data_IF_931457526131
#
_entry.id   IF_931457526131
#
_cell.length_a   1.000
_cell.length_b   1.000
_cell.length_c   1.000
_cell.angle_alpha   90.00
_cell.angle_beta   90.00
_cell.angle_gamma   90.00
#
_symmetry.space_group_name_H-M   'P 1'
#
loop_
_entity.id
_entity.type
_entity.pdbx_description
1 polymer ?
#
# COMPACT_ATOMS: atom_id res chain seq x y z
N UNK A 1 4.01 41.27 -23.72
CA UNK A 1 2.38 40.50 -23.70
C UNK A 1 2.56 39.58 -24.55
N UNK A 2 2.48 38.50 -24.38
CA UNK A 2 2.05 37.18 -25.15
C UNK A 2 -0.17 36.83 -24.25
N UNK A 3 -0.85 37.07 -25.58
CA UNK A 3 -1.53 36.42 -25.21
C UNK A 3 -2.11 35.14 -25.76
N UNK A 4 -3.08 34.24 -24.99
CA UNK A 4 -3.82 32.93 -25.27
C UNK A 4 -2.41 31.58 -24.75
N UNK A 5 -3.00 31.65 -23.34
CA UNK A 5 -3.12 30.37 -22.69
C UNK A 5 -4.29 29.83 -22.45
N UNK A 6 -5.25 29.14 -23.33
CA UNK A 6 -6.17 28.74 -23.68
C UNK A 6 -6.59 27.44 -22.66
N UNK A 7 -6.74 27.02 -21.83
CA UNK A 7 -6.59 25.62 -20.77
C UNK A 7 -8.16 24.65 -21.76
N UNK A 8 -7.75 24.56 -22.49
CA UNK A 8 -9.01 23.49 -23.27
C UNK A 8 -9.10 22.01 -23.13
N UNK A 9 -9.11 21.35 -21.82
CA UNK A 9 -9.21 20.01 -21.38
C UNK A 9 -10.62 19.27 -21.49
N UNK A 10 -11.68 19.01 -22.85
CA UNK A 10 -12.71 18.36 -22.40
C UNK A 10 -12.20 16.92 -22.11
N UNK A 11 -13.15 16.62 -20.75
CA UNK A 11 -12.89 15.52 -20.44
C UNK A 11 -14.17 14.25 -20.85
N UNK A 12 -13.45 14.09 -22.12
CA UNK A 12 -14.90 13.31 -22.83
C UNK A 12 -15.26 12.01 -21.85
N UNK A 13 -15.83 11.19 -21.21
CA UNK A 13 -16.45 10.37 -20.83
C UNK A 13 -17.53 9.85 -21.73
N UNK A 14 -17.05 9.11 -22.61
CA UNK A 14 -17.86 7.70 -23.45
C UNK A 14 -18.57 6.88 -22.60
N UNK A 15 -20.10 6.58 -23.54
CA UNK A 15 -20.95 5.66 -22.10
C UNK A 15 -20.35 4.47 -22.32
N UNK A 16 -20.25 3.80 -21.02
CA UNK A 16 -19.55 2.85 -20.87
C UNK A 16 -18.09 2.82 -20.34
N UNK A 17 -17.51 4.43 -20.40
CA UNK A 17 -16.26 4.30 -19.74
C UNK A 17 -16.57 4.84 -18.12
N UNK A 18 -17.55 3.91 -17.31
CA UNK A 18 -16.72 3.90 -15.77
C UNK A 18 -15.80 3.41 -15.18
N UNK A 19 -15.44 4.73 -14.38
CA UNK A 19 -14.32 4.11 -13.08
C UNK A 19 -14.05 2.98 -13.07
N UNK A 20 -12.61 2.34 -13.80
CA UNK A 20 -12.46 1.27 -14.00
C UNK A 20 -11.82 1.09 -13.42
N UNK A 21 -11.97 0.38 -11.80
CA UNK A 21 -10.98 0.30 -10.23
C UNK A 21 -10.36 -1.22 -11.33
N UNK A 22 -9.39 -0.74 -11.81
CA UNK A 22 -8.11 -1.46 -12.76
C UNK A 22 -7.62 -2.34 -11.10
N UNK A 23 -7.76 -3.42 -10.76
CA UNK A 23 -6.93 -4.10 -10.30
C UNK A 23 -5.75 -4.19 -10.88
N UNK A 24 -4.84 -3.66 -10.74
CA UNK A 24 -3.56 -3.70 -11.19
C UNK A 24 -2.69 -4.20 -10.45
N UNK A 25 -2.57 -5.32 -9.83
CA UNK A 25 -1.71 -6.42 -9.92
C UNK A 25 -0.47 -6.50 -10.63
N UNK A 26 0.67 -5.37 -10.42
CA UNK A 26 1.18 -5.77 -11.28
C UNK A 26 2.64 -7.23 -11.33
N UNK A 27 2.18 -7.76 -12.81
CA UNK A 27 3.37 -8.72 -12.70
C UNK A 27 4.92 -8.53 -12.58
N UNK A 28 4.94 -8.99 -11.46
CA UNK A 28 6.77 -8.52 -10.75
C UNK A 28 7.13 -9.60 -11.37
N UNK A 29 7.19 -10.48 -12.63
CA UNK A 29 7.80 -10.62 -13.29
C UNK A 29 8.66 -9.63 -14.00
N UNK A 30 8.27 -8.63 -14.46
CA UNK A 30 9.73 -7.14 -14.63
C UNK A 30 10.48 -6.73 -14.01
N UNK A 31 9.87 -6.50 -12.67
CA UNK A 31 10.71 -6.61 -11.39
C UNK A 31 12.18 -7.29 -11.32
N UNK A 32 12.10 -8.58 -11.56
CA UNK A 32 12.97 -9.83 -11.16
C UNK A 32 13.76 -9.91 -12.66
N UNK A 33 12.89 -9.77 -13.70
CA UNK A 33 13.59 -9.74 -15.05
C UNK A 33 14.48 -8.68 -15.41
N UNK A 34 14.90 -7.51 -14.65
CA UNK A 34 15.88 -6.50 -15.16
C UNK A 34 16.81 -6.68 -14.26
N UNK A 35 16.53 -7.47 -13.25
CA UNK A 35 17.88 -8.18 -12.44
C UNK A 35 19.40 -8.58 -13.71
N UNK A 36 20.69 -7.38 -13.64
CA UNK A 36 21.63 -7.73 -14.35
C UNK A 36 22.11 -8.79 -13.61
N UNK A 37 22.63 -10.31 -14.65
CA UNK A 37 23.46 -11.56 -14.31
C UNK A 37 24.20 -11.26 -13.01
N UNK A 38 25.01 -9.78 -12.93
CA UNK A 38 26.34 -9.97 -12.28
C UNK A 38 25.66 -9.26 -11.07
N UNK A 39 24.64 -9.08 -10.31
CA UNK A 39 23.62 -8.39 -9.44
C UNK A 39 22.93 -9.39 -8.35
N UNK A 40 22.66 -10.55 -9.17
CA UNK A 40 21.81 -11.67 -8.77
C UNK A 40 21.46 -12.40 -9.68
N UNK A 41 20.50 -13.92 -9.01
CA UNK A 41 19.98 -15.00 -9.81
C UNK A 41 18.41 -14.27 -9.88
N UNK A 42 17.85 -14.00 -10.59
CA UNK A 42 16.25 -13.18 -10.79
C UNK A 42 15.42 -14.93 -10.10
N UNK A 43 15.93 -15.99 -10.17
CA UNK A 43 14.73 -16.87 -9.88
C UNK A 43 15.09 -16.84 -8.27
N UNK A 44 16.15 -16.77 -7.80
CA UNK A 44 16.58 -16.82 -6.82
C UNK A 44 15.83 -16.00 -5.91
N UNK A 45 16.06 -14.48 -6.46
CA UNK A 45 15.58 -13.38 -5.74
C UNK A 45 13.97 -13.30 -6.14
N UNK A 46 13.20 -13.86 -6.70
CA UNK A 46 11.80 -13.92 -6.41
C UNK A 46 11.44 -14.78 -5.73
N UNK A 47 11.84 -16.22 -5.32
CA UNK A 47 12.14 -17.22 -3.98
C UNK A 47 12.29 -16.61 -2.75
N UNK A 48 13.42 -15.58 -2.65
CA UNK A 48 13.69 -14.65 -1.69
C UNK A 48 12.83 -13.33 -1.59
N UNK A 49 12.27 -13.36 -2.20
CA UNK A 49 10.75 -12.05 -1.58
C UNK A 49 9.45 -12.36 -1.81
N UNK A 50 9.30 -14.24 -2.32
CA UNK A 50 7.91 -14.55 -1.37
C UNK A 50 8.09 -14.58 0.32
N UNK A 51 9.11 -14.85 0.74
CA UNK A 51 10.02 -15.35 2.03
C UNK A 51 9.55 -13.83 2.99
N UNK A 52 10.43 -12.96 2.70
CA UNK A 52 10.15 -11.46 3.14
C UNK A 52 10.68 -10.30 1.87
N UNK A 53 9.27 -9.48 1.70
CA UNK A 53 9.78 -8.49 0.67
C UNK A 53 10.87 -7.46 1.56
N UNK A 54 11.64 -6.81 0.42
CA UNK A 54 12.27 -5.85 0.87
C UNK A 54 12.02 -4.63 1.55
N UNK A 55 10.96 -4.53 1.59
CA UNK A 55 10.44 -3.65 2.54
C UNK A 55 10.05 -4.00 3.70
N UNK A 56 9.67 -4.96 3.85
CA UNK A 56 9.44 -6.08 5.23
C UNK A 56 10.81 -6.27 5.96
N UNK A 57 12.35 -6.73 5.23
CA UNK A 57 13.36 -6.75 5.63
C UNK A 57 14.09 -5.36 5.98
N UNK A 58 13.32 -4.19 5.30
CA UNK A 58 14.29 -2.71 5.75
C UNK A 58 13.44 -1.96 6.90
N UNK A 59 11.97 -2.40 6.73
CA UNK A 59 11.27 -2.22 8.43
C UNK A 59 11.68 -3.05 9.41
N UNK A 60 12.15 -4.15 9.63
CA UNK A 60 12.62 -5.06 10.01
C UNK A 60 14.25 -4.04 10.93
N UNK A 61 15.16 -4.19 10.15
CA UNK A 61 16.12 -3.08 10.21
C UNK A 61 16.11 -2.04 10.58
N UNK A 62 15.17 -1.12 10.56
CA UNK A 62 14.92 -0.07 11.17
C UNK A 62 14.64 0.18 12.65
N UNK A 63 13.65 -0.83 12.62
CA UNK A 63 13.06 -1.07 14.26
C UNK A 63 14.02 -1.03 14.92
N UNK A 64 15.18 -2.38 14.52
CA UNK A 64 15.92 -2.74 15.53
C UNK A 64 17.45 -1.41 15.80
N UNK A 65 17.56 -1.24 14.26
CA UNK A 65 18.66 0.63 14.56
C UNK A 65 17.71 1.33 15.31
N UNK A 66 16.74 1.55 15.34
CA UNK A 66 15.99 2.65 16.21
C UNK A 66 15.93 2.14 17.63
N UNK A 67 15.58 1.08 18.14
CA UNK A 67 16.04 0.94 19.15
C UNK A 67 17.26 0.67 19.79
N UNK A 68 18.57 0.17 19.70
CA UNK A 68 20.00 0.21 19.28
C UNK A 68 19.76 1.78 19.70
N UNK A 69 19.66 2.36 18.94
CA UNK A 69 19.78 4.04 19.06
C UNK A 69 19.51 5.01 20.30
N UNK A 70 18.52 3.95 20.60
CA UNK A 70 17.95 4.55 21.94
C UNK A 70 18.93 4.35 23.10
N UNK A 71 19.97 3.04 22.99
CA UNK A 71 20.65 2.76 24.13
C UNK A 71 21.86 3.05 23.90
N UNK A 72 22.87 3.47 22.66
CA UNK A 72 23.72 4.47 22.31
C UNK A 72 23.31 5.17 20.94
N UNK A 73 22.77 6.13 21.34
CA UNK A 73 22.61 7.41 20.38
C UNK A 73 23.94 7.84 19.69
N UNK A 74 23.64 8.24 18.28
CA UNK A 74 24.97 8.50 17.79
C UNK A 74 25.45 9.91 17.85
N UNK A 75 27.11 9.84 17.97
CA UNK A 75 27.88 11.03 18.64
C UNK A 75 27.79 12.29 17.74
N UNK A 76 27.68 11.65 16.18
CA UNK A 76 28.26 12.80 15.34
C UNK A 76 26.54 13.76 15.87
N UNK A 77 26.54 15.10 14.91
CA UNK A 77 25.35 16.15 14.92
C UNK A 77 24.72 15.20 13.43
N UNK A 78 25.17 14.83 12.77
CA UNK A 78 25.10 14.37 11.69
C UNK A 78 24.12 12.57 11.64
N UNK A 79 25.04 12.31 12.71
CA UNK A 79 24.27 10.77 12.91
C UNK A 79 22.71 10.88 13.70
N UNK A 80 22.59 12.23 14.50
CA UNK A 80 21.66 12.64 15.42
C UNK A 80 20.63 12.67 14.15
N UNK A 81 20.85 14.08 13.23
CA UNK A 81 19.52 14.15 11.72
C UNK A 81 19.38 12.85 11.66
N UNK A 82 20.60 12.05 10.62
CA UNK A 82 19.82 11.05 10.24
C UNK A 82 19.10 10.02 10.97
N UNK A 83 19.32 9.64 12.48
CA UNK A 83 18.17 9.35 13.30
C UNK A 83 16.57 9.71 13.42
N UNK A 84 16.87 11.16 13.21
CA UNK A 84 16.09 12.06 13.83
C UNK A 84 14.96 11.33 12.52
N UNK A 85 15.36 12.03 11.16
CA UNK A 85 14.34 11.36 9.93
C UNK A 85 14.38 9.97 9.35
N UNK A 86 14.83 8.84 9.98
CA UNK A 86 14.66 7.38 10.14
C UNK A 86 13.26 7.32 10.84
N UNK A 87 13.55 7.99 11.87
CA UNK A 87 12.39 7.59 12.61
C UNK A 87 10.89 8.87 12.58
N UNK A 88 11.43 9.84 11.49
CA UNK A 88 10.00 10.58 10.63
C UNK A 88 9.42 9.61 9.55
N UNK A 89 10.55 9.38 9.14
CA UNK A 89 10.10 8.20 8.00
C UNK A 89 9.36 6.93 8.29
N UNK A 90 9.47 6.65 9.49
CA UNK A 90 9.01 4.97 10.30
C UNK A 90 7.58 5.75 10.33
N UNK A 91 7.38 6.92 10.70
CA UNK A 91 5.91 7.30 11.54
C UNK A 91 4.82 7.52 10.49
N UNK A 92 5.34 8.38 9.26
CA UNK A 92 4.98 8.56 8.15
C UNK A 92 4.44 7.30 7.09
N UNK A 93 5.26 6.15 7.25
CA UNK A 93 4.77 4.99 6.34
C UNK A 93 3.52 4.61 7.73
N UNK A 94 3.86 4.41 8.93
CA UNK A 94 2.20 3.90 9.58
C UNK A 94 1.07 4.73 9.20
N UNK A 95 1.33 6.22 9.09
CA UNK A 95 0.03 6.73 9.07
C UNK A 95 -0.43 6.51 7.80
N UNK A 96 0.39 6.21 6.81
CA UNK A 96 -0.03 5.92 5.59
C UNK A 96 -0.83 4.26 5.80
N UNK A 97 -0.24 3.73 6.08
CA UNK A 97 -0.88 2.26 6.98
C UNK A 97 -2.40 2.25 7.24
N UNK A 98 -2.19 3.46 8.46
CA UNK A 98 -3.67 3.58 9.09
C UNK A 98 -4.64 4.29 8.34
N UNK A 99 -4.32 5.08 7.16
CA UNK A 99 -4.92 5.64 5.97
C UNK A 99 -5.69 4.47 5.05
N UNK A 100 -5.20 3.79 5.02
CA UNK A 100 -5.22 2.41 3.94
C UNK A 100 -5.78 1.74 4.61
N UNK A 101 -6.32 1.05 5.51
CA UNK A 101 -7.18 0.87 6.49
C UNK A 101 -8.24 1.53 6.66
N UNK A 102 -8.31 2.80 6.83
CA UNK A 102 -9.58 3.57 6.98
C UNK A 102 -10.35 3.72 5.55
N UNK A 103 -9.62 3.63 4.26
CA UNK A 103 -10.09 3.71 3.24
C UNK A 103 -10.72 2.33 3.02
N UNK A 104 -10.17 1.13 3.32
CA UNK A 104 -10.71 0.48 3.24
C UNK A 104 -12.34 -0.17 3.92
N UNK A 105 -11.85 0.33 4.79
CA UNK A 105 -13.62 0.56 5.82
C UNK A 105 -14.20 1.42 4.86
N UNK A 106 -13.95 2.78 4.62
CA UNK A 106 -15.47 3.35 3.71
C UNK A 106 -15.38 2.70 2.45
N UNK A 107 -14.94 2.04 1.40
CA UNK A 107 -15.51 1.04 0.91
C UNK A 107 -16.02 0.09 1.16
N UNK A 108 -15.96 -0.64 1.95
CA UNK A 108 -17.10 -1.46 2.21
C UNK A 108 -18.19 -0.45 3.02
N UNK A 109 -17.88 0.15 3.48
CA UNK A 109 -19.68 0.81 3.81
C UNK A 109 -19.99 1.64 2.54
N UNK A 110 -19.79 1.50 1.35
CA UNK A 110 -20.20 2.39 0.16
C UNK A 110 -20.31 1.57 -0.88
N UNK A 111 -19.98 0.24 -0.70
CA UNK A 111 -20.13 -1.13 -1.22
C UNK A 111 -21.44 -1.74 -0.90
N UNK A 112 -21.90 -1.47 0.74
CA UNK A 112 -22.64 -1.90 1.64
C UNK A 112 -23.88 -1.43 1.23
N UNK A 113 -23.78 -0.05 1.50
CA UNK A 113 -24.71 0.84 1.12
C UNK A 113 -25.33 0.80 -0.89
N UNK A 114 -24.39 0.89 -1.59
CA UNK A 114 -25.13 0.04 -2.33
C UNK A 114 -25.45 -1.29 -3.16
N UNK A 115 -25.26 -1.81 -2.24
CA UNK A 115 -26.20 -3.19 -2.31
C UNK A 115 -26.98 -3.53 -1.59
N UNK A 116 -27.44 -2.41 -0.91
CA UNK A 116 -28.93 -1.82 0.10
C UNK A 116 -29.42 -1.89 -1.08
N UNK A 117 -29.12 -0.68 -1.93
CA UNK A 117 -29.73 0.19 -2.61
C UNK A 117 -30.16 -0.90 -3.98
N UNK A 118 -29.41 -1.51 -4.19
CA UNK A 118 -29.64 -1.63 -6.53
C UNK A 118 -30.46 -3.43 -5.93
N UNK A 119 -29.91 -4.19 -4.55
CA UNK A 119 -30.59 -5.90 -4.46
C UNK A 119 -30.39 -5.83 -3.21
N UNK A 120 -31.93 -5.20 -2.40
CA UNK A 120 -31.66 -5.54 -0.46
C UNK A 120 -32.30 -6.93 -0.20
N UNK A 121 -32.36 -7.75 -1.20
CA UNK A 121 -32.82 -9.15 -0.79
C UNK A 121 -31.40 -10.13 -0.58
N UNK A 122 -30.31 -9.38 -1.31
CA UNK A 122 -29.04 -9.78 -0.98
C UNK A 122 -28.13 -9.23 0.40
N UNK A 123 -28.83 -8.86 1.39
CA UNK A 123 -28.49 -7.76 2.51
C UNK A 123 -27.94 -8.61 3.35
N UNK A 124 -29.17 -9.66 3.72
CA UNK A 124 -28.75 -11.04 4.53
C UNK A 124 -27.87 -11.81 4.58
N UNK A 125 -27.67 -12.21 3.01
CA UNK A 125 -26.42 -13.25 2.84
C UNK A 125 -25.34 -12.49 3.09
N UNK A 126 -24.95 -11.04 2.16
CA UNK A 126 -23.58 -10.21 2.40
C UNK A 126 -23.60 -10.61 4.18
N UNK A 127 -24.60 -10.04 5.14
CA UNK A 127 -24.01 -10.13 6.69
C UNK A 127 -23.66 -11.43 6.93
N UNK A 128 -24.33 -12.72 6.75
CA UNK A 128 -24.01 -13.78 7.12
C UNK A 128 -22.05 -14.10 6.57
N UNK A 129 -22.03 -13.58 5.37
CA UNK A 129 -21.05 -13.93 4.37
C UNK A 129 -19.54 -13.32 5.72
N UNK A 130 -19.97 -12.12 5.90
CA UNK A 130 -19.13 -10.92 6.77
C UNK A 130 -18.76 -11.38 7.97
N UNK A 131 -20.00 -12.03 8.97
CA UNK A 131 -19.95 -12.31 10.34
C UNK A 131 -19.28 -13.88 10.38
N UNK A 132 -19.13 -14.73 9.11
CA UNK A 132 -18.74 -16.27 9.04
C UNK A 132 -16.46 -15.84 8.64
N UNK A 133 -16.96 -14.87 7.80
CA UNK A 133 -15.09 -14.27 7.47
C UNK A 133 -14.50 -13.97 9.06
N UNK A 134 -15.09 -12.93 9.40
CA UNK A 134 -14.84 -12.18 10.91
C UNK A 134 -14.54 -13.64 12.02
N UNK A 135 -15.39 -14.73 11.86
CA UNK A 135 -15.20 -15.58 12.87
C UNK A 135 -14.43 -16.52 12.50
N UNK A 136 -13.47 -16.25 11.69
CA UNK A 136 -12.52 -17.86 11.53
C UNK A 136 -11.25 -16.94 11.49
N UNK A 137 -11.15 -16.17 11.85
CA UNK A 137 -9.44 -15.80 12.42
C UNK A 137 -9.35 -15.39 13.56
N UNK A 138 -10.18 -16.02 14.13
CA UNK A 138 -10.04 -16.73 16.18
C UNK A 138 -9.76 -17.98 16.66
N UNK A 139 -9.03 -18.67 15.68
CA UNK A 139 -8.70 -20.17 15.75
C UNK A 139 -7.04 -20.06 15.08
#
# INVERSE_FOLDING_TARGET
MVPWFFFWAPQLTMPFGGAVAQDIRPDTNWFFAGIAPASGDPVIERKAFEVATYGRQLGLITEVLADLATQAPPKTAQGRKSLQRLREIQARIEDVKERDAIDVLEQIDSLLARLKKTHPERLAAARQRIAHALAVDEG
#
